data_IF_552198386483
#
_entry.id   IF_552198386483
#
_cell.length_a   1.000
_cell.length_b   1.000
_cell.length_c   1.000
_cell.angle_alpha   90.00
_cell.angle_beta   90.00
_cell.angle_gamma   90.00
#
_symmetry.space_group_name_H-M   'P 1'
#
loop_
_entity.id
_entity.type
_entity.pdbx_description
1 polymer ?
#
# COMPACT_ATOMS: atom_id res chain seq x y z
N UNK A 1 29.59 -63.75 20.11
CA UNK A 1 29.69 -62.63 19.32
C UNK A 1 28.39 -62.97 18.67
N UNK A 2 27.75 -61.56 19.42
CA UNK A 2 26.22 -60.95 19.11
C UNK A 2 26.83 -58.90 18.79
N UNK A 3 26.91 -58.86 17.71
CA UNK A 3 26.99 -57.22 17.77
C UNK A 3 25.26 -56.55 18.39
N UNK A 4 25.33 -55.93 19.43
CA UNK A 4 23.67 -55.14 19.33
C UNK A 4 24.51 -53.54 18.63
N UNK A 5 23.31 -53.70 17.86
CA UNK A 5 23.88 -51.94 17.28
C UNK A 5 22.44 -50.70 17.85
N UNK A 6 23.32 -50.11 18.22
CA UNK A 6 22.84 -48.81 19.07
C UNK A 6 22.67 -48.05 18.35
N UNK A 7 20.95 -47.86 17.80
CA UNK A 7 20.75 -46.72 17.25
C UNK A 7 20.19 -44.96 18.33
N UNK A 8 21.44 -44.61 18.02
CA UNK A 8 21.29 -43.10 18.53
C UNK A 8 20.57 -42.74 17.62
N UNK A 9 19.16 -42.81 18.44
CA UNK A 9 17.60 -41.96 17.91
C UNK A 9 18.27 -39.87 18.38
N UNK A 10 18.13 -39.75 17.10
CA UNK A 10 19.30 -38.51 17.11
C UNK A 10 17.48 -37.53 16.60
N UNK A 11 17.01 -37.40 18.67
CA UNK A 11 15.95 -36.32 18.67
C UNK A 11 16.42 -34.89 17.86
N UNK A 12 15.69 -34.97 16.82
CA UNK A 12 15.74 -33.60 16.10
C UNK A 12 14.67 -32.53 16.93
N UNK A 13 15.82 -31.64 17.21
CA UNK A 13 15.29 -30.28 18.10
C UNK A 13 14.26 -29.37 17.12
N UNK A 14 13.63 -29.66 16.68
CA UNK A 14 12.63 -29.24 16.40
C UNK A 14 12.30 -27.79 17.32
N UNK A 15 13.64 -26.79 17.09
CA UNK A 15 13.40 -25.41 17.36
C UNK A 15 12.05 -24.80 16.82
N UNK A 16 11.20 -24.59 17.40
CA UNK A 16 9.73 -23.70 16.87
C UNK A 16 10.92 -22.62 17.01
N UNK A 17 10.54 -21.48 16.71
CA UNK A 17 11.12 -20.47 16.08
C UNK A 17 9.50 -20.17 16.35
N UNK A 18 9.45 -19.54 17.80
CA UNK A 18 8.21 -18.90 17.53
C UNK A 18 8.49 -17.72 16.67
N UNK A 19 8.11 -17.64 15.64
CA UNK A 19 8.39 -16.16 14.82
C UNK A 19 7.46 -15.70 15.43
N UNK A 20 7.95 -14.56 16.29
CA UNK A 20 7.63 -13.24 16.89
C UNK A 20 6.14 -13.05 15.99
N UNK A 21 4.88 -12.90 15.94
CA UNK A 21 4.07 -12.72 15.05
C UNK A 21 3.71 -10.85 15.01
N UNK A 22 4.51 -10.50 14.22
CA UNK A 22 4.69 -8.91 14.13
C UNK A 22 3.01 -8.48 14.09
N UNK A 23 2.66 -7.99 15.00
CA UNK A 23 1.42 -7.19 15.38
C UNK A 23 1.04 -5.96 13.71
N UNK A 24 0.31 -5.93 13.88
CA UNK A 24 -0.03 -4.85 12.92
C UNK A 24 0.25 -3.15 13.39
N UNK A 25 1.50 -2.51 12.81
CA UNK A 25 2.21 -1.86 13.01
C UNK A 25 1.01 -0.44 13.24
N UNK A 26 0.62 -0.37 14.28
CA UNK A 26 0.41 1.23 14.81
C UNK A 26 0.13 2.15 13.91
N UNK A 27 -1.40 2.63 13.81
CA UNK A 27 -1.20 3.49 12.50
C UNK A 27 -0.74 4.97 13.33
N UNK A 28 -0.32 5.73 13.05
CA UNK A 28 -0.38 7.46 13.65
C UNK A 28 -1.65 7.84 13.17
N UNK A 29 -2.48 8.13 12.29
CA UNK A 29 -3.34 8.75 11.71
C UNK A 29 -3.70 8.38 10.63
N UNK A 30 -5.11 8.79 10.43
CA UNK A 30 -6.22 8.57 9.29
C UNK A 30 -6.90 9.75 9.32
N UNK A 31 -6.30 10.27 7.89
CA UNK A 31 -6.61 11.35 7.28
C UNK A 31 -7.97 10.65 6.27
N UNK A 32 -9.24 11.60 6.57
CA UNK A 32 -10.26 11.07 5.87
C UNK A 32 -10.27 11.62 4.62
N UNK A 33 -10.50 11.15 3.21
CA UNK A 33 -10.81 11.37 1.68
C UNK A 33 -12.16 12.16 1.85
N UNK A 34 -12.12 13.03 0.36
CA UNK A 34 -13.35 13.65 0.82
C UNK A 34 -13.74 12.44 -1.05
N UNK A 35 -15.40 12.29 -0.91
CA UNK A 35 -15.76 11.85 -2.07
C UNK A 35 -15.55 13.16 -3.56
N UNK A 36 -15.46 12.63 -4.46
CA UNK A 36 -15.00 13.25 -5.75
C UNK A 36 -16.25 12.88 -6.77
N UNK A 37 -16.15 11.49 -7.22
CA UNK A 37 -16.65 10.74 -8.20
C UNK A 37 -16.98 9.14 -7.74
N UNK A 38 -18.38 9.07 -8.63
CA UNK A 38 -18.48 7.86 -8.76
C UNK A 38 -18.24 7.13 -10.24
N UNK A 39 -17.19 6.27 -10.30
CA UNK A 39 -16.80 5.16 -11.20
C UNK A 39 -17.85 3.84 -11.35
N UNK A 40 -18.63 4.24 -12.35
CA UNK A 40 -19.90 2.74 -12.96
C UNK A 40 -18.82 2.80 -13.60
N UNK A 41 -19.27 1.03 -13.64
CA UNK A 41 -18.82 -0.07 -14.44
C UNK A 41 -20.15 -0.68 -14.85
N UNK A 42 -20.15 -0.87 -16.63
CA UNK A 42 -21.58 -1.52 -17.13
C UNK A 42 -20.92 -3.49 -16.87
N UNK A 43 -20.16 -3.71 -16.49
CA UNK A 43 -19.27 -5.27 -16.35
C UNK A 43 -19.12 -5.19 -14.76
N UNK A 44 -19.23 -4.20 -13.69
CA UNK A 44 -18.92 -4.71 -12.27
C UNK A 44 -19.68 -3.77 -11.66
N UNK A 45 -19.21 -3.87 -10.20
CA UNK A 45 -19.88 -2.31 -9.55
C UNK A 45 -19.15 -1.00 -9.31
N UNK A 46 -20.12 -0.28 -9.21
CA UNK A 46 -19.50 0.82 -9.02
C UNK A 46 -18.57 1.44 -8.04
N UNK A 47 -17.57 2.37 -8.14
CA UNK A 47 -16.69 2.13 -6.82
C UNK A 47 -16.60 4.12 -6.39
N UNK A 48 -16.45 4.24 -5.70
CA UNK A 48 -16.39 5.77 -5.00
C UNK A 48 -14.79 6.35 -5.01
N UNK A 49 -14.27 6.91 -5.73
CA UNK A 49 -13.31 7.49 -6.08
C UNK A 49 -13.37 9.09 -4.66
N UNK A 50 -12.10 8.86 -4.24
CA UNK A 50 -12.13 10.13 -3.11
C UNK A 50 -10.82 10.55 -3.02
N UNK A 51 -10.89 12.02 -2.78
CA UNK A 51 -9.34 13.02 -3.13
C UNK A 51 -8.93 13.35 -1.38
N UNK A 52 -7.63 12.69 -1.02
CA UNK A 52 -6.93 13.19 0.04
C UNK A 52 -7.17 14.64 0.10
N UNK A 53 -6.50 15.05 1.81
CA UNK A 53 -6.00 16.51 1.75
C UNK A 53 -4.82 16.81 1.09
N UNK A 54 -4.29 16.16 0.65
CA UNK A 54 -2.98 16.56 -0.52
C UNK A 54 -3.33 16.26 -1.96
N UNK A 55 -4.08 16.63 -1.80
CA UNK A 55 -4.75 16.00 -3.30
C UNK A 55 -4.59 15.00 -3.99
N UNK A 56 -3.86 14.04 -3.87
CA UNK A 56 -3.92 12.95 -4.32
C UNK A 56 -5.20 11.65 -4.18
N UNK A 57 -5.41 10.54 -4.96
CA UNK A 57 -6.94 9.78 -4.61
C UNK A 57 -6.72 8.72 -3.85
N UNK A 58 -7.50 8.12 -3.47
CA UNK A 58 -7.60 6.89 -3.14
C UNK A 58 -9.23 6.26 -3.79
N UNK A 59 -10.00 4.98 -3.18
CA UNK A 59 -10.73 4.91 -3.67
C UNK A 59 -11.43 3.86 -2.63
N UNK A 60 -12.99 4.66 -2.32
CA UNK A 60 -13.56 3.84 -0.76
C UNK A 60 -13.65 2.55 -0.82
N UNK A 61 -14.06 1.73 -2.05
CA UNK A 61 -14.98 0.10 -2.20
C UNK A 61 -13.69 -0.40 -1.81
N UNK A 62 -12.93 -1.04 -1.06
CA UNK A 62 -12.31 -2.13 -1.15
C UNK A 62 -13.00 -3.26 -2.12
N UNK A 63 -12.80 -3.96 -3.56
CA UNK A 63 -13.81 -5.08 -3.80
C UNK A 63 -13.82 -5.91 -3.14
N UNK A 64 -15.15 -6.56 -2.81
CA UNK A 64 -15.16 -8.24 -2.43
C UNK A 64 -13.94 -8.85 -3.61
N UNK A 65 -13.40 -9.73 -2.97
CA UNK A 65 -12.16 -10.88 -3.36
C UNK A 65 -13.26 -11.48 -4.41
N UNK A 66 -12.82 -11.31 -5.85
CA UNK A 66 -14.11 -12.21 -6.84
C UNK A 66 -13.53 -13.44 -7.42
N UNK A 67 -11.97 -13.92 -6.81
CA UNK A 67 -11.43 -15.17 -6.83
C UNK A 67 -10.69 -14.93 -5.36
N UNK A 68 -9.95 -16.05 -5.48
CA UNK A 68 -9.38 -16.63 -4.21
C UNK A 68 -7.77 -16.15 -4.24
N UNK A 69 -7.54 -16.01 -5.82
CA UNK A 69 -6.16 -15.57 -6.05
C UNK A 69 -5.94 -14.20 -6.56
N UNK A 70 -7.16 -13.85 -7.35
CA UNK A 70 -7.18 -11.89 -8.26
C UNK A 70 -7.32 -11.48 -7.38
N UNK A 71 -6.31 -10.81 -5.97
CA UNK A 71 -6.38 -10.24 -4.63
C UNK A 71 -6.71 -8.52 -5.81
N UNK A 72 -7.46 -7.39 -4.96
CA UNK A 72 -8.05 -6.63 -5.82
C UNK A 72 -7.28 -5.05 -5.54
N UNK A 73 -6.14 -5.16 -5.05
CA UNK A 73 -5.20 -3.82 -4.23
C UNK A 73 -4.55 -4.09 -5.90
N UNK A 74 -3.74 -4.35 -6.58
CA UNK A 74 -3.20 -3.86 -7.74
C UNK A 74 -3.80 -2.85 -8.53
N UNK A 75 -5.12 -3.65 -9.17
CA UNK A 75 -5.95 -2.38 -9.90
C UNK A 75 -6.43 -1.55 -9.23
N UNK A 76 -6.85 -1.65 -7.58
CA UNK A 76 -7.05 -0.27 -7.06
C UNK A 76 -5.82 0.75 -6.70
N UNK A 77 -4.91 0.41 -6.91
CA UNK A 77 -3.65 0.74 -6.56
C UNK A 77 -3.36 2.30 -7.61
N UNK A 78 -3.29 1.07 -8.93
CA UNK A 78 -3.72 1.21 -10.53
C UNK A 78 -4.39 2.94 -10.72
N UNK A 79 -5.66 2.82 -10.14
CA UNK A 79 -6.41 3.57 -9.98
C UNK A 79 -6.41 4.97 -9.55
N UNK A 80 -6.20 4.68 -8.32
CA UNK A 80 -5.42 5.80 -7.11
C UNK A 80 -4.41 6.29 -8.22
N UNK A 81 -3.78 5.89 -9.07
CA UNK A 81 -2.32 6.60 -9.28
C UNK A 81 -2.83 6.58 -10.91
N UNK A 82 -3.00 6.22 -12.30
CA UNK A 82 -3.24 6.61 -12.96
C UNK A 82 -4.73 8.24 -12.51
N UNK A 83 -5.31 7.83 -11.97
CA UNK A 83 -6.35 9.58 -11.78
C UNK A 83 -5.88 10.20 -11.12
N UNK A 84 -4.22 10.00 -10.19
CA UNK A 84 -3.31 11.07 -9.57
C UNK A 84 -2.73 11.51 -10.84
N UNK A 85 -2.18 11.28 -11.46
CA UNK A 85 -1.02 11.29 -12.76
C UNK A 85 -1.41 11.59 -13.93
N UNK A 86 -2.78 10.84 -14.25
CA UNK A 86 -3.01 10.98 -15.63
C UNK A 86 -4.23 12.47 -16.02
N UNK A 87 -4.84 12.13 -14.84
CA UNK A 87 -6.21 12.63 -14.62
C UNK A 87 -7.42 11.67 -15.56
N UNK A 88 -7.06 10.11 -15.39
CA UNK A 88 -8.33 9.17 -15.60
C UNK A 88 -8.42 8.19 -14.29
N UNK A 89 -9.55 8.45 -14.24
CA UNK A 89 -9.82 6.78 -13.56
C UNK A 89 -10.83 5.95 -13.93
N UNK A 90 -10.22 4.99 -13.73
CA UNK A 90 -10.96 3.44 -14.17
C UNK A 90 -11.89 3.15 -13.01
N UNK A 91 -12.49 1.96 -13.54
CA UNK A 91 -13.04 1.30 -12.23
C UNK A 91 -11.72 -0.14 -12.01
N UNK A 92 -11.43 -0.26 -11.04
CA UNK A 92 -10.53 -1.15 -11.13
C UNK A 92 -10.96 -2.52 -11.04
N UNK A 93 -12.19 -2.78 -10.81
CA UNK A 93 -12.89 -4.30 -11.86
C UNK A 93 -12.68 -4.49 -12.92
N UNK A 94 -13.36 -3.61 -13.71
CA UNK A 94 -12.83 -3.82 -15.21
C UNK A 94 -11.68 -3.87 -15.80
N UNK A 95 -10.55 -2.87 -14.89
CA UNK A 95 -9.49 -3.45 -15.21
C UNK A 95 -8.79 -5.66 -14.90
N UNK A 96 -9.40 -5.57 -13.65
CA UNK A 96 -9.50 -6.72 -13.24
C UNK A 96 -10.14 -8.10 -14.46
N UNK A 97 -10.88 -7.32 -15.09
CA UNK A 97 -11.97 -8.32 -15.84
C UNK A 97 -11.20 -8.32 -17.14
N UNK A 98 -10.34 -7.34 -17.73
CA UNK A 98 -9.90 -7.33 -18.49
C UNK A 98 -8.10 -8.02 -18.37
N UNK A 99 -8.30 -8.82 -17.77
CA UNK A 99 -6.97 -9.37 -17.26
C UNK A 99 -5.62 -8.65 -16.65
N UNK A 100 -5.77 -7.28 -16.06
CA UNK A 100 -4.85 -6.50 -16.02
C UNK A 100 -4.46 -7.04 -14.45
N UNK A 101 -3.22 -7.08 -13.96
CA UNK A 101 -2.71 -7.08 -12.31
C UNK A 101 -3.33 -9.36 -12.29
N UNK A 102 -3.80 -9.53 -13.36
CA UNK A 102 -4.11 -11.32 -13.20
C UNK A 102 -2.56 -12.25 -13.04
N UNK A 103 -2.61 -12.99 -12.04
CA UNK A 103 -1.42 -13.40 -11.54
C UNK A 103 -2.29 -14.90 -10.79
N UNK A 104 -1.31 -15.85 -11.14
CA UNK A 104 -1.42 -17.55 -10.93
C UNK A 104 -1.01 -17.35 -9.44
N UNK A 105 -0.66 -16.65 -8.83
CA UNK A 105 -0.65 -16.55 -7.39
C UNK A 105 -1.53 -16.05 -6.54
N UNK A 106 -1.17 -15.99 -5.21
CA UNK A 106 -2.74 -15.00 -4.14
C UNK A 106 -1.49 -14.20 -4.34
N UNK A 107 -2.56 -13.20 -4.78
CA UNK A 107 -2.27 -11.15 -5.11
C UNK A 107 -1.39 -11.35 -6.00
N UNK A 108 -1.50 -9.72 -6.61
CA UNK A 108 -0.54 -9.53 -7.27
C UNK A 108 0.63 -9.34 -7.01
N UNK A 109 1.44 -10.11 -8.04
CA UNK A 109 3.02 -10.08 -7.43
C UNK A 109 4.15 -8.92 -8.07
N UNK A 110 5.16 -8.43 -7.72
CA UNK A 110 5.54 -7.05 -8.03
C UNK A 110 5.82 -6.84 -9.91
N UNK A 111 6.26 -8.07 -10.39
CA UNK A 111 6.24 -7.89 -11.52
C UNK A 111 5.38 -7.87 -12.70
N UNK A 112 3.88 -8.69 -12.17
CA UNK A 112 2.51 -8.84 -12.53
C UNK A 112 2.22 -6.77 -12.54
N UNK A 113 2.68 -6.27 -11.08
CA UNK A 113 2.03 -5.19 -10.96
C UNK A 113 2.52 -3.96 -12.13
N UNK A 114 3.83 -3.81 -12.02
CA UNK A 114 4.90 -3.72 -13.27
C UNK A 114 4.70 -3.76 -14.27
N UNK A 115 4.13 -4.75 -15.31
CA UNK A 115 3.86 -5.09 -16.38
C UNK A 115 2.36 -4.10 -16.41
N UNK A 116 1.39 -4.84 -15.64
CA UNK A 116 0.25 -4.21 -15.85
C UNK A 116 0.07 -2.54 -15.79
N UNK A 117 1.00 -2.17 -14.43
CA UNK A 117 0.88 -0.79 -15.13
C UNK A 117 1.42 0.07 -16.12
N UNK A 118 2.33 -0.50 -16.40
CA UNK A 118 3.03 -0.28 -18.08
C UNK A 118 2.07 -0.16 -18.91
N UNK A 119 1.51 -1.62 -19.01
CA UNK A 119 0.66 -1.37 -19.88
C UNK A 119 -1.31 -0.07 -19.96
N UNK A 120 -1.25 -0.25 -18.93
CA UNK A 120 -2.21 0.67 -18.78
C UNK A 120 -1.63 2.29 -19.40
N UNK A 121 -0.25 2.78 -18.61
CA UNK A 121 -0.05 4.23 -18.63
C UNK A 121 0.52 4.27 -20.50
N UNK A 122 0.71 3.68 -20.95
CA UNK A 122 1.19 3.32 -22.35
C UNK A 122 -0.31 3.10 -23.37
N UNK A 123 -1.26 2.82 -23.07
CA UNK A 123 -2.51 2.89 -23.96
C UNK A 123 -2.98 3.98 -23.17
N UNK A 124 -2.83 4.71 -22.08
CA UNK A 124 -3.31 6.14 -21.93
C UNK A 124 -2.32 7.00 -22.09
N UNK A 125 -1.34 6.77 -22.68
CA UNK A 125 0.07 7.78 -23.24
C UNK A 125 -0.70 9.26 -23.45
N UNK A 126 -1.61 9.64 -23.79
CA UNK A 126 -2.22 10.87 -24.47
C UNK A 126 -2.51 12.04 -23.20
N UNK A 127 -2.76 11.25 -21.94
CA UNK A 127 -2.94 11.46 -20.71
C UNK A 127 -1.75 11.56 -20.02
N UNK A 128 -1.16 10.49 -19.75
CA UNK A 128 -0.53 10.21 -19.19
C UNK A 128 1.59 10.65 -19.24
N UNK A 129 1.97 10.70 -18.35
CA UNK A 129 3.36 11.33 -18.55
C UNK A 129 3.99 10.46 -19.30
N UNK A 130 5.60 10.22 -20.45
CA UNK A 130 6.15 9.21 -20.59
C UNK A 130 6.70 8.86 -19.67
N UNK A 131 7.32 7.36 -19.74
CA UNK A 131 8.48 6.68 -18.95
C UNK A 131 7.94 5.19 -18.68
N UNK A 132 8.25 4.55 -17.41
CA UNK A 132 8.21 3.22 -17.60
C UNK A 132 7.95 3.16 -15.81
N UNK A 133 7.38 2.31 -15.23
CA UNK A 133 7.16 1.52 -14.06
C UNK A 133 8.28 0.26 -13.85
N UNK A 134 9.01 0.54 -12.88
CA UNK A 134 10.04 -0.43 -12.60
C UNK A 134 9.69 -1.06 -11.44
N UNK A 135 10.28 -2.71 -10.59
CA UNK A 135 10.62 -2.91 -9.53
C UNK A 135 11.62 -2.91 -8.92
N UNK A 136 12.00 -2.05 -7.91
CA UNK A 136 13.29 -2.48 -7.23
C UNK A 136 13.04 -2.59 -5.85
N UNK A 137 13.93 -3.10 -5.62
CA UNK A 137 14.03 -3.79 -3.73
C UNK A 137 15.14 -3.39 -3.04
N UNK A 138 15.18 -2.92 -2.01
CA UNK A 138 16.27 -3.05 -1.02
C UNK A 138 16.82 -3.99 0.05
N UNK A 139 18.14 -4.19 0.30
CA UNK A 139 17.94 -4.99 1.71
C UNK A 139 18.31 -3.62 2.77
N UNK A 140 18.12 -3.05 2.57
CA UNK A 140 18.03 -2.00 3.95
C UNK A 140 17.10 -1.05 4.42
N UNK A 141 16.56 -1.05 5.27
CA UNK A 141 15.42 -0.33 5.32
C UNK A 141 15.52 1.06 5.52
N UNK A 142 16.31 2.14 5.77
CA UNK A 142 17.33 2.72 5.83
C UNK A 142 17.86 3.71 4.08
N UNK A 143 18.16 2.31 3.61
CA UNK A 143 18.55 2.70 2.07
C UNK A 143 16.85 2.80 1.52
N UNK A 144 16.05 2.21 1.65
CA UNK A 144 15.00 2.08 0.91
C UNK A 144 14.44 3.82 1.20
N UNK A 145 13.88 4.32 2.70
CA UNK A 145 13.75 5.61 2.87
C UNK A 145 14.48 6.33 2.64
N UNK A 146 15.38 6.59 2.68
CA UNK A 146 16.57 7.67 1.93
C UNK A 146 16.48 7.67 0.22
N UNK A 147 15.98 6.46 -0.23
CA UNK A 147 15.84 6.48 -1.85
C UNK A 147 14.79 7.58 -2.34
N UNK A 148 13.46 6.82 -1.62
CA UNK A 148 12.26 7.29 -1.15
C UNK A 148 12.32 9.00 -0.76
N UNK A 149 12.78 8.98 -0.26
CA UNK A 149 12.80 10.50 0.23
C UNK A 149 13.70 11.55 -0.79
N UNK A 150 14.47 11.28 -1.19
CA UNK A 150 15.12 11.84 -2.67
C UNK A 150 14.40 11.96 -3.56
N UNK A 151 13.84 10.86 -4.28
CA UNK A 151 12.78 10.53 -5.57
C UNK A 151 11.98 11.88 -4.67
N UNK A 152 10.91 11.88 -3.54
CA UNK A 152 9.81 12.71 -3.04
C UNK A 152 10.24 14.03 -3.26
N UNK A 153 11.96 14.52 -2.73
CA UNK A 153 12.21 15.97 -3.08
C UNK A 153 12.80 16.31 -4.20
N UNK A 154 12.90 15.72 -5.17
CA UNK A 154 13.12 15.65 -6.72
C UNK A 154 12.16 16.89 -7.64
N UNK A 155 11.15 16.64 -7.36
CA UNK A 155 9.50 17.04 -8.06
C UNK A 155 9.16 18.16 -7.47
N UNK A 156 9.12 19.11 -8.03
CA UNK A 156 9.22 20.78 -7.28
C UNK A 156 6.91 21.28 -7.53
N UNK A 157 6.47 20.06 -8.03
CA UNK A 157 5.28 20.10 -7.96
C UNK A 157 5.03 18.44 -7.34
N UNK A 158 3.65 18.36 -6.89
CA UNK A 158 2.88 17.13 -6.66
C UNK A 158 3.03 16.19 -7.58
N UNK A 159 2.35 17.00 -8.70
CA UNK A 159 2.14 16.30 -10.16
C UNK A 159 3.60 15.74 -10.58
N UNK A 160 4.71 16.31 -10.17
CA UNK A 160 6.12 16.04 -10.64
C UNK A 160 6.70 15.13 -9.53
N UNK A 161 6.05 14.59 -8.57
CA UNK A 161 6.76 13.75 -7.78
C UNK A 161 6.28 12.36 -8.29
N UNK A 162 7.78 11.38 -8.75
CA UNK A 162 7.36 10.26 -9.14
C UNK A 162 6.69 9.59 -8.38
N UNK A 163 5.51 8.67 -8.85
CA UNK A 163 4.50 8.06 -8.42
C UNK A 163 5.47 6.91 -7.51
N UNK A 164 5.33 6.28 -6.27
CA UNK A 164 5.68 5.35 -6.03
C UNK A 164 4.89 4.09 -4.78
N UNK A 165 4.94 3.14 -5.52
CA UNK A 165 3.85 2.12 -4.65
C UNK A 165 4.82 0.96 -3.97
N UNK A 166 4.59 0.75 -2.43
CA UNK A 166 5.55 0.09 -1.54
C UNK A 166 4.53 -1.33 -1.39
N UNK A 167 5.40 -2.17 -1.17
CA UNK A 167 4.98 -3.41 -1.43
C UNK A 167 5.02 -4.26 0.19
N UNK A 168 3.73 -4.28 0.72
CA UNK A 168 3.45 -4.52 2.48
C UNK A 168 2.76 -5.79 2.87
N UNK A 169 2.68 -6.31 4.18
CA UNK A 169 1.93 -6.77 4.51
C UNK A 169 1.22 -6.52 5.75
N UNK A 170 0.15 -6.72 6.08
CA UNK A 170 -0.70 -6.72 7.15
C UNK A 170 -1.05 -7.83 7.93
N UNK A 171 -0.79 -8.06 8.90
CA UNK A 171 -1.01 -9.42 9.82
C UNK A 171 -2.67 -10.25 9.45
N UNK A 172 -2.78 -11.05 9.28
CA UNK A 172 -4.06 -12.06 8.71
C UNK A 172 -4.82 -11.17 7.56
N UNK A 173 -3.77 -10.63 6.52
CA UNK A 173 -4.04 -10.32 5.55
C UNK A 173 -3.14 -10.68 4.55
N UNK A 174 -3.22 -10.74 3.02
CA UNK A 174 -2.94 -10.92 2.08
C UNK A 174 -1.70 -9.84 1.71
N UNK A 175 -0.81 -10.12 0.64
CA UNK A 175 0.08 -9.20 0.10
C UNK A 175 -0.97 -7.97 -0.28
N UNK A 176 -0.01 -6.30 -0.12
CA UNK A 176 -0.85 -5.40 -0.03
C UNK A 176 -0.24 -4.44 -0.74
N UNK A 177 -0.47 -3.54 -1.67
CA UNK A 177 0.50 -2.14 -1.95
C UNK A 177 0.01 -0.89 -1.71
N UNK A 178 0.43 -0.11 -1.42
CA UNK A 178 0.11 1.16 -0.89
C UNK A 178 1.14 2.39 -1.65
N UNK A 179 0.05 3.22 -2.31
CA UNK A 179 0.73 4.49 -2.63
C UNK A 179 1.33 5.11 -1.94
N UNK A 180 2.59 5.66 -1.77
CA UNK A 180 3.33 6.26 -0.74
C UNK A 180 3.28 8.15 -1.80
N UNK A 181 2.74 8.72 -0.55
CA UNK A 181 2.08 9.45 -0.82
C UNK A 181 3.38 10.67 -0.27
N UNK A 182 4.18 10.73 0.72
CA UNK A 182 5.01 11.86 1.17
C UNK A 182 5.21 11.22 2.78
N UNK A 183 6.89 11.09 2.68
CA UNK A 183 7.81 11.66 3.91
C UNK A 183 8.15 12.69 4.17
N UNK A 184 7.95 12.50 5.55
CA UNK A 184 7.97 13.87 6.41
C UNK A 184 8.71 13.47 7.58
N UNK A 185 9.30 14.53 8.47
CA UNK A 185 9.40 14.84 10.06
C UNK A 185 8.74 15.45 11.01
N UNK A 186 8.20 15.09 12.12
CA UNK A 186 7.33 15.66 13.23
C UNK A 186 8.18 16.29 14.30
N UNK A 187 7.93 17.45 14.96
CA UNK A 187 8.96 17.27 16.21
C UNK A 187 8.00 16.42 17.48
N UNK A 188 7.37 16.38 17.37
CA UNK A 188 7.07 15.40 18.65
C UNK A 188 7.32 14.13 18.61
N UNK A 189 7.76 13.06 19.22
CA UNK A 189 8.07 11.71 19.42
C UNK A 189 6.56 10.62 19.44
N UNK A 190 5.67 11.01 20.54
CA UNK A 190 4.94 10.47 21.21
C UNK A 190 3.55 10.93 19.60
N UNK A 191 3.23 10.19 18.73
CA UNK A 191 2.14 10.22 17.96
C UNK A 191 0.84 9.13 19.30
N UNK A 192 -0.19 10.26 18.66
CA UNK A 192 -1.25 9.08 19.25
C UNK A 192 -1.18 7.70 18.35
N UNK A 193 -1.13 6.29 18.28
CA UNK A 193 -1.06 5.94 17.56
C UNK A 193 -2.62 5.04 17.68
N UNK A 194 -3.04 4.57 16.74
CA UNK A 194 -4.01 3.62 16.23
C UNK A 194 -3.69 2.51 16.42
N UNK A 195 -4.05 1.37 16.97
CA UNK A 195 -4.16 -0.20 16.22
C UNK A 195 -5.26 -0.67 15.42
N UNK A 196 -5.09 -0.47 14.09
CA UNK A 196 -6.22 -1.53 13.29
C UNK A 196 -6.15 -2.83 13.10
N UNK A 197 -7.90 -2.94 13.76
CA UNK A 197 -8.53 -4.25 13.38
C UNK A 197 -9.03 -4.09 11.93
N UNK A 198 -8.46 -5.61 11.42
CA UNK A 198 -8.93 -5.62 9.66
C UNK A 198 -10.20 -6.10 9.89
N UNK A 199 -11.31 -4.92 9.24
CA UNK A 199 -12.42 -5.50 9.23
C UNK A 199 -12.58 -6.37 8.48
N UNK A 200 -13.71 -7.39 8.35
CA UNK A 200 -13.83 -8.56 7.27
C UNK A 200 -14.23 -7.91 5.47
N UNK A 201 -14.23 -8.49 4.50
CA UNK A 201 -14.85 -8.03 3.54
C UNK A 201 -16.58 -7.43 3.57
N UNK A 202 -17.12 -6.67 2.89
CA UNK A 202 -18.31 -6.36 3.32
C UNK A 202 -19.04 -7.16 2.54
N UNK A 203 -20.44 -7.40 3.13
CA UNK A 203 -21.39 -8.45 2.33
C UNK A 203 -21.87 -7.52 1.28
N UNK A 204 -22.66 -7.98 0.22
CA UNK A 204 -23.52 -7.78 -0.48
C UNK A 204 -24.27 -6.55 -0.13
N UNK A 205 -25.18 -6.89 1.44
CA UNK A 205 -26.22 -5.93 1.77
C UNK A 205 -24.90 -4.82 2.77
N UNK A 206 -24.25 -4.91 2.99
CA UNK A 206 -23.08 -4.02 3.64
C UNK A 206 -22.85 -2.98 2.81
N UNK A 207 -22.56 -3.71 1.06
CA UNK A 207 -22.34 -3.29 0.44
C UNK A 207 -23.60 -1.81 -0.29
N UNK A 208 -24.29 -2.11 -0.56
CA UNK A 208 -25.76 -1.64 -0.84
C UNK A 208 -25.89 -0.92 0.49
N UNK A 209 -25.96 -1.08 1.66
CA UNK A 209 -26.34 0.01 2.93
C UNK A 209 -25.53 1.10 2.65
N UNK A 210 -23.92 0.81 2.61
CA UNK A 210 -22.79 1.79 2.62
C UNK A 210 -22.64 2.66 0.99
N UNK A 211 -24.04 2.07 -0.15
CA UNK A 211 -24.41 2.97 -0.97
C UNK A 211 -25.06 3.60 -0.76
N UNK A 212 -25.96 3.27 -0.21
CA UNK A 212 -27.26 3.87 0.43
C UNK A 212 -26.64 5.46 1.69
N UNK A 213 -26.09 5.08 2.57
CA UNK A 213 -25.46 6.10 3.61
C UNK A 213 -24.40 6.92 3.04
N UNK A 214 -23.62 6.28 1.44
CA UNK A 214 -22.79 7.59 0.85
C UNK A 214 -23.61 8.49 0.22
N UNK A 215 -25.21 8.24 -0.55
CA UNK A 215 -25.71 8.87 -1.46
C UNK A 215 -26.27 10.04 -0.39
N UNK A 216 -26.33 9.79 0.65
CA UNK A 216 -27.28 10.45 2.09
C UNK A 216 -26.20 11.35 2.56
N UNK A 217 -24.67 11.10 3.20
CA UNK A 217 -23.65 11.64 3.24
C UNK A 217 -22.94 12.20 2.32
N UNK A 218 -23.20 12.51 1.05
CA UNK A 218 -21.99 13.06 0.30
C UNK A 218 -21.99 14.38 0.63
N UNK A 219 -23.54 15.58 1.00
CA UNK A 219 -23.43 16.29 1.47
C UNK A 219 -22.97 16.91 2.47
N UNK A 220 -22.63 16.19 3.37
CA UNK A 220 -22.03 16.30 5.38
C UNK A 220 -20.79 16.10 5.61
N UNK A 221 -19.84 15.85 4.75
CA UNK A 221 -18.08 15.34 4.92
C UNK A 221 -17.50 16.90 4.72
N UNK A 222 -17.43 17.92 5.73
CA UNK A 222 -16.68 19.16 5.92
C UNK A 222 -15.66 18.66 6.61
N UNK A 223 -14.49 19.30 5.44
CA UNK A 223 -13.17 19.25 6.33
C UNK A 223 -12.64 18.32 7.49
N UNK A 224 -12.16 16.65 7.25
CA UNK A 224 -11.62 16.50 8.61
C UNK A 224 -10.32 17.17 8.73
N UNK A 225 -9.91 17.51 9.86
CA UNK A 225 -8.76 18.28 10.00
C UNK A 225 -7.50 17.18 10.39
N UNK A 226 -6.29 17.75 9.72
CA UNK A 226 -5.14 16.57 10.13
C UNK A 226 -4.48 16.96 11.17
N UNK A 227 -4.89 15.95 12.32
CA UNK A 227 -4.24 16.45 13.80
C UNK A 227 -3.11 17.52 14.09
N UNK A 228 -2.94 17.50 15.16
CA UNK A 228 -2.33 18.34 15.40
C UNK A 228 -0.57 18.23 15.75
N UNK A 229 0.17 17.57 14.47
CA UNK A 229 1.69 17.33 14.67
C UNK A 229 1.88 18.16 13.56
N UNK A 230 3.22 19.05 14.09
CA UNK A 230 3.91 19.99 13.85
C UNK A 230 4.94 19.82 12.66
N UNK A 231 4.73 19.67 11.01
CA UNK A 231 6.14 19.63 10.32
C UNK A 231 7.43 20.12 11.11
N UNK A 232 8.46 19.79 11.20
CA UNK A 232 9.96 20.65 11.12
C UNK A 232 10.05 21.68 10.35
N UNK A 233 9.87 22.62 10.72
CA UNK A 233 10.37 23.58 9.52
C UNK A 233 11.67 23.31 9.36
N UNK A 234 12.62 22.86 9.94
CA UNK A 234 13.76 22.28 8.41
C UNK A 234 13.49 20.72 8.98
N UNK A 235 13.20 19.94 7.60
CA UNK A 235 13.37 18.81 7.07
C UNK A 235 14.59 18.34 6.83
N UNK A 236 14.75 16.78 7.88
CA UNK A 236 16.16 16.14 8.08
C UNK A 236 15.94 16.01 6.19
N UNK A 237 17.85 15.97 5.72
CA UNK A 237 18.42 15.21 4.13
C UNK A 237 17.90 13.78 3.98
N UNK A 238 18.48 13.16 5.58
CA UNK A 238 18.03 11.63 5.27
C UNK A 238 17.47 10.99 6.31
N UNK A 239 16.84 9.97 6.56
CA UNK A 239 16.44 8.76 7.55
C UNK A 239 17.75 8.10 8.13
N UNK A 240 17.48 8.43 10.12
CA UNK A 240 19.01 7.56 10.56
C UNK A 240 18.33 6.95 11.22
N UNK A 241 18.99 6.24 12.33
CA UNK A 241 18.76 5.49 13.77
C UNK A 241 18.02 6.45 14.78
N UNK A 242 19.06 8.06 14.69
CA UNK A 242 18.32 8.39 15.80
C UNK A 242 16.94 9.37 15.06
N UNK A 243 16.78 9.70 13.93
CA UNK A 243 15.61 10.51 13.47
C UNK A 243 14.40 9.65 12.96
N UNK A 244 14.53 8.64 12.94
CA UNK A 244 13.56 7.66 12.22
C UNK A 244 12.49 7.53 13.30
N UNK A 245 12.06 8.15 14.82
CA UNK A 245 11.14 7.90 16.03
C UNK A 245 10.36 9.11 15.55
N UNK A 246 10.68 10.59 14.65
CA UNK A 246 10.21 11.60 14.20
C UNK A 246 9.93 11.30 12.56
N UNK A 247 10.30 10.35 11.68
CA UNK A 247 10.18 10.00 10.66
C UNK A 247 8.28 9.26 10.53
N UNK A 248 7.41 10.13 9.34
CA UNK A 248 6.42 9.62 9.14
C UNK A 248 6.05 8.88 7.59
N UNK A 249 5.23 8.31 7.49
CA UNK A 249 4.98 8.01 5.99
C UNK A 249 3.37 7.91 5.60
N UNK A 250 2.80 9.36 4.86
CA UNK A 250 1.61 9.32 3.55
C UNK A 250 1.17 7.83 3.26
N UNK A 251 0.66 7.17 3.11
CA UNK A 251 0.21 6.44 2.13
C UNK A 251 -1.28 6.82 1.94
N UNK A 252 -1.72 6.42 0.28
CA UNK A 252 -3.28 6.04 0.33
C UNK A 252 -3.58 4.36 0.83
N UNK A 253 -4.76 4.10 1.65
CA UNK A 253 -4.98 2.71 2.09
C UNK A 253 -6.34 3.19 2.09
N UNK A 254 -7.58 2.60 1.03
CA UNK A 254 -8.50 2.40 0.67
C UNK A 254 -9.53 3.40 1.29
N UNK A 255 -10.27 4.63 0.64
CA UNK A 255 -11.33 5.38 1.53
C UNK A 255 -10.66 6.58 2.75
N UNK A 256 -9.11 6.20 2.95
CA UNK A 256 -8.35 6.93 3.70
C UNK A 256 -6.90 7.12 3.56
N UNK A 257 -6.42 8.06 3.87
CA UNK A 257 -4.72 8.11 3.93
C UNK A 257 -4.51 8.05 5.47
N UNK A 258 -3.28 6.87 5.34
CA UNK A 258 -2.90 6.44 6.50
C UNK A 258 -1.25 7.21 7.00
N UNK A 259 -0.89 7.59 7.90
CA UNK A 259 0.20 7.46 8.06
C UNK A 259 0.70 6.50 9.10
N UNK A 260 2.33 6.29 8.72
CA UNK A 260 2.48 5.37 9.59
C UNK A 260 4.17 6.17 10.00
N UNK A 261 4.37 5.20 11.08
CA UNK A 261 6.07 5.95 11.44
C UNK A 261 6.79 5.41 10.29
N UNK A 262 8.16 5.68 10.04
CA UNK A 262 8.86 4.81 9.02
C UNK A 262 9.61 3.48 9.51
N UNK A 263 9.31 3.24 11.12
CA UNK A 263 9.65 2.24 11.53
C UNK A 263 8.63 1.10 11.22
N UNK A 264 7.57 1.76 11.39
CA UNK A 264 5.88 1.06 11.17
C UNK A 264 6.03 0.16 10.06
N UNK A 265 6.10 0.91 8.96
CA UNK A 265 5.72 0.63 7.31
C UNK A 265 7.18 -0.50 7.03
N UNK A 266 8.48 -0.20 7.58
CA UNK A 266 9.67 -0.62 7.14
C UNK A 266 8.93 -2.54 7.79
N UNK A 267 8.88 -2.53 8.99
CA UNK A 267 8.08 -3.75 9.19
C UNK A 267 7.35 -4.47 8.20
N UNK A 268 6.30 -3.52 8.39
CA UNK A 268 5.00 -4.45 6.78
C UNK A 268 6.16 -4.70 5.77
N UNK A 269 6.67 -3.92 5.43
CA UNK A 269 7.62 -3.78 3.86
C UNK A 269 8.12 -5.57 3.91
N UNK A 270 8.91 -5.80 5.34
CA UNK A 270 9.87 -6.73 5.49
C UNK A 270 8.90 -8.40 5.76
N UNK A 271 8.03 -8.13 6.45
CA UNK A 271 7.11 -9.06 6.71
C UNK A 271 6.25 -9.46 5.43
N UNK A 272 6.29 -8.64 4.59
CA UNK A 272 5.76 -9.18 2.83
C UNK A 272 6.76 -10.20 2.22
N UNK A 273 7.81 -9.94 2.39
CA UNK A 273 8.86 -10.85 1.79
C UNK A 273 8.63 -12.17 2.35
N UNK A 274 8.45 -12.41 3.24
CA UNK A 274 8.93 -13.61 4.16
C UNK A 274 7.22 -14.73 4.55
N UNK A 275 6.80 -14.36 2.85
CA UNK A 275 5.60 -15.76 2.58
C UNK A 275 5.71 -15.72 1.13
N UNK A 276 5.58 -17.10 1.00
CA UNK A 276 4.86 -17.48 -0.54
C UNK A 276 6.51 -17.81 -1.20
N UNK A 277 7.43 -17.57 -0.40
CA UNK A 277 9.36 -17.78 -0.75
C UNK A 277 9.34 -16.49 -1.54
N UNK A 278 8.70 -15.53 -1.58
CA UNK A 278 9.27 -14.41 -2.11
C UNK A 278 10.46 -13.83 -2.14
N UNK A 279 10.50 -14.33 -0.67
CA UNK A 279 12.38 -13.76 0.00
C UNK A 279 13.23 -14.39 -1.09
N UNK A 280 13.04 -15.18 -1.74
CA UNK A 280 14.02 -15.99 -3.15
C UNK A 280 13.67 -15.35 -4.40
N UNK A 281 13.12 -14.09 -4.77
CA UNK A 281 12.88 -13.55 -5.63
C UNK A 281 13.02 -12.16 -5.31
N UNK A 282 12.75 -11.62 -4.26
CA UNK A 282 12.39 -9.99 -3.87
C UNK A 282 13.47 -9.53 -2.78
N UNK A 283 13.29 -8.55 -2.86
CA UNK A 283 14.12 -7.94 -1.38
C UNK A 283 13.64 -7.83 -0.15
N UNK A 284 13.90 -7.66 0.75
CA UNK A 284 13.41 -7.10 2.25
C UNK A 284 12.02 -6.10 1.88
N UNK A 285 13.00 -5.23 1.13
CA UNK A 285 12.18 -3.75 0.70
C UNK A 285 11.80 -3.32 -0.49
N UNK A 286 10.52 -4.07 -1.20
CA UNK A 286 10.35 -4.19 -2.25
C UNK A 286 9.42 -3.19 -3.01
N UNK A 287 9.69 -2.40 -4.26
CA UNK A 287 8.55 -1.28 -4.18
C UNK A 287 8.81 -1.02 -5.49
N UNK A 288 7.75 0.20 -6.50
CA UNK A 288 7.37 0.23 -7.98
C UNK A 288 7.29 1.60 -8.01
N UNK A 289 8.54 2.18 -8.93
CA UNK A 289 8.47 3.57 -9.08
C UNK A 289 8.55 3.93 -10.98
N UNK A 290 8.11 5.21 -10.73
CA UNK A 290 7.98 5.64 -12.57
C UNK A 290 8.99 6.11 -12.77
N UNK A 291 9.67 6.10 -14.07
CA UNK A 291 10.62 7.12 -14.30
C UNK A 291 10.89 7.43 -15.62
#
# INVERSE_FOLDING_TARGET
MKRTKNYIFLTTLLLFTGIAHADITKVVDILKCRDVKTLTSNITEDVYLRKCHDNTYTIYTQPGARSKYNGVCGPTVATALMTSYCGKAFNPYDAQELGYFSDITPGTRPGTMESSLNDLFRENSRYCPRGRWKVYGATDGYQFLNLSLNRMKRGRSKSEKDPFVVFVRSKNKDLHYFPLVNIYFVQNKAARVRTLTSTPGLSGADRARNRSQWLRNRKLITRAQRPSESRLTNQPTRVTRDNISQCRIAVNDYSVQKVYTCSNLLKMMRAANDIYGLSALYKDYTYIVFE
#
